data_IF_190679762414
#
_entry.id   IF_190679762414
#
_cell.length_a   1.000
_cell.length_b   1.000
_cell.length_c   1.000
_cell.angle_alpha   90.00
_cell.angle_beta   90.00
_cell.angle_gamma   90.00
#
_symmetry.space_group_name_H-M   'P 1'
#
loop_
_entity.id
_entity.type
_entity.pdbx_description
1 polymer ?
#
# COMPACT_ATOMS: atom_id res chain seq x y z
N UNK A 1 0.48 -14.06 -8.85
CA UNK A 1 0.95 -12.74 -9.10
C UNK A 1 1.87 -12.15 -8.41
N UNK A 2 2.22 -12.18 -6.80
CA UNK A 2 3.55 -11.96 -6.73
C UNK A 2 4.30 -12.42 -6.80
N UNK A 3 4.59 -13.99 -6.74
CA UNK A 3 5.62 -14.73 -6.65
C UNK A 3 6.20 -14.79 -8.42
N UNK A 4 5.18 -14.18 -9.63
CA UNK A 4 5.27 -14.21 -10.81
C UNK A 4 5.80 -12.57 -10.64
N UNK A 5 6.19 -11.63 -10.13
CA UNK A 5 6.34 -10.10 -10.23
C UNK A 5 8.21 -10.52 -9.54
N UNK A 6 8.15 -11.28 -8.44
CA UNK A 6 9.47 -11.29 -8.50
C UNK A 6 10.34 -12.13 -8.98
N UNK A 7 10.07 -13.39 -9.77
CA UNK A 7 10.44 -14.22 -10.64
C UNK A 7 11.05 -13.02 -11.86
N UNK A 8 9.78 -11.58 -11.88
CA UNK A 8 10.50 -11.22 -13.45
C UNK A 8 11.28 -9.70 -12.73
N UNK A 9 11.64 -9.98 -11.38
CA UNK A 9 12.22 -8.97 -10.85
C UNK A 9 12.15 -7.25 -10.56
N UNK A 10 10.66 -7.51 -10.34
CA UNK A 10 9.97 -6.47 -9.58
C UNK A 10 10.58 -5.78 -8.54
N UNK A 11 11.46 -4.58 -8.37
CA UNK A 11 11.54 -4.10 -7.00
C UNK A 11 10.63 -3.91 -5.83
N UNK A 12 8.89 -4.25 -6.33
CA UNK A 12 8.24 -3.65 -5.33
C UNK A 12 6.74 -4.05 -6.05
N UNK A 13 6.05 -4.41 -4.45
CA UNK A 13 4.91 -4.93 -5.13
C UNK A 13 3.51 -4.35 -4.89
N UNK A 14 2.48 -3.66 -5.12
CA UNK A 14 1.42 -2.52 -4.69
C UNK A 14 0.69 -3.57 -4.21
N UNK A 15 0.09 -3.25 -3.38
CA UNK A 15 -1.55 -3.81 -2.41
C UNK A 15 -2.43 -2.94 -2.73
N UNK A 16 -3.31 -3.02 -3.11
CA UNK A 16 -4.56 -2.07 -3.43
C UNK A 16 -5.88 -2.30 -2.87
N UNK A 17 -6.16 -1.25 -1.52
CA UNK A 17 -7.10 -1.66 -0.49
C UNK A 17 -8.34 -0.77 -0.74
N UNK A 18 -8.18 0.40 -2.21
CA UNK A 18 -8.86 0.98 -2.06
C UNK A 18 -10.31 -0.02 -2.82
N UNK A 19 -11.45 0.87 -2.79
CA UNK A 19 -12.51 -0.13 -4.00
C UNK A 19 -12.11 0.32 -5.33
N UNK A 20 -11.72 -0.82 -6.07
CA UNK A 20 -11.69 -1.26 -7.08
C UNK A 20 -11.49 -2.77 -7.68
N UNK A 21 -11.06 -3.06 -8.95
CA UNK A 21 -11.12 -4.05 -9.59
C UNK A 21 -9.64 -4.71 -8.85
N UNK A 22 -8.90 -4.34 -8.41
CA UNK A 22 -7.62 -5.19 -8.20
C UNK A 22 -7.50 -4.96 -6.62
N UNK A 23 -9.02 -4.61 -5.68
CA UNK A 23 -9.10 -4.25 -4.28
C UNK A 23 -8.89 -5.74 -3.90
N UNK A 24 -7.30 -5.46 -2.55
CA UNK A 24 -7.31 -7.12 -1.80
C UNK A 24 -7.24 -6.95 -0.24
N UNK A 25 -7.71 -7.97 0.05
CA UNK A 25 -8.25 -7.95 1.59
C UNK A 25 -6.57 -7.28 2.03
N UNK A 26 -6.84 -7.22 3.50
CA UNK A 26 -5.63 -7.07 4.41
C UNK A 26 -5.29 -8.20 5.15
N UNK A 27 -5.72 -9.47 4.68
CA UNK A 27 -5.39 -10.49 5.62
C UNK A 27 -4.54 -11.45 4.41
N UNK A 28 -5.00 -11.24 2.89
CA UNK A 28 -4.48 -11.59 1.58
C UNK A 28 -3.28 -11.17 1.95
N UNK A 29 -3.57 -9.98 2.06
CA UNK A 29 -1.72 -9.14 1.97
C UNK A 29 -1.12 -9.21 2.82
N UNK A 30 -1.12 -10.13 3.58
CA UNK A 30 -0.27 -10.27 4.78
C UNK A 30 0.22 -11.33 4.44
N UNK A 31 -0.38 -12.23 4.44
CA UNK A 31 -0.35 -13.57 3.59
C UNK A 31 0.82 -13.29 2.38
N UNK A 32 0.62 -12.73 1.49
CA UNK A 32 1.70 -12.09 0.59
C UNK A 32 2.80 -11.40 1.36
N UNK A 33 2.93 -10.58 1.76
CA UNK A 33 3.89 -10.27 2.18
C UNK A 33 5.16 -10.98 3.09
N UNK A 34 4.29 -11.96 3.85
CA UNK A 34 5.00 -13.10 4.50
C UNK A 34 5.75 -13.75 3.51
N UNK A 35 5.67 -14.23 1.93
CA UNK A 35 5.75 -15.27 1.36
C UNK A 35 7.07 -14.59 0.77
N UNK A 36 6.98 -12.86 0.56
CA UNK A 36 7.90 -12.47 0.02
C UNK A 36 8.61 -11.26 0.45
N UNK A 37 9.58 -11.45 1.67
CA UNK A 37 10.06 -10.72 2.46
C UNK A 37 11.09 -9.82 1.61
N UNK A 38 12.14 -10.51 0.75
CA UNK A 38 12.72 -9.63 -0.24
C UNK A 38 12.43 -8.13 -1.03
N UNK A 39 11.55 -8.30 -1.03
CA UNK A 39 10.41 -7.24 -1.68
C UNK A 39 10.21 -6.13 -1.48
N UNK A 40 10.27 -4.91 -2.07
CA UNK A 40 9.36 -3.79 -1.11
C UNK A 40 7.87 -3.78 -1.67
N UNK A 41 6.76 -3.04 -0.63
CA UNK A 41 5.64 -3.58 -0.30
C UNK A 41 5.18 -2.14 -0.66
N UNK A 42 4.17 -1.71 -0.94
CA UNK A 42 3.65 -0.75 -1.24
C UNK A 42 2.45 -0.60 -0.99
N UNK A 43 1.31 0.32 0.18
CA UNK A 43 0.01 0.18 0.13
C UNK A 43 -1.14 1.25 -0.44
N UNK A 44 -1.67 0.87 -1.73
CA UNK A 44 -2.44 1.93 -1.86
C UNK A 44 -3.56 1.94 -1.33
N UNK A 45 -3.99 2.80 -0.82
CA UNK A 45 -5.14 4.27 -0.14
C UNK A 45 -5.81 4.82 -1.20
N UNK A 46 -7.38 5.49 -0.85
CA UNK A 46 -7.89 6.44 -1.22
C UNK A 46 -9.39 6.64 -0.69
N UNK A 47 -9.12 7.90 0.45
CA UNK A 47 -9.64 8.09 1.45
C UNK A 47 -9.93 7.77 2.58
N UNK A 48 -8.91 6.57 2.76
CA UNK A 48 -8.90 5.53 4.13
C UNK A 48 -9.21 6.20 5.48
N UNK A 49 -9.72 5.71 6.47
CA UNK A 49 -9.40 6.54 7.90
C UNK A 49 -7.98 5.87 8.07
N UNK A 50 -7.37 7.34 8.88
CA UNK A 50 -5.90 7.05 9.19
C UNK A 50 -5.50 5.98 9.82
N UNK A 51 -6.46 6.09 10.96
CA UNK A 51 -5.77 4.52 12.14
C UNK A 51 -6.29 3.16 10.99
N UNK A 52 -7.35 3.18 9.61
CA UNK A 52 -7.03 1.81 9.27
C UNK A 52 -5.68 1.75 8.21
N UNK A 53 -5.06 2.86 7.78
CA UNK A 53 -4.08 2.32 7.01
C UNK A 53 -2.77 2.44 7.61
N UNK A 54 -3.03 2.82 9.14
CA UNK A 54 -1.79 2.43 9.95
C UNK A 54 -2.17 1.07 10.39
N UNK A 55 -2.77 0.79 10.59
CA UNK A 55 -2.95 -0.92 10.92
C UNK A 55 -2.80 -1.80 9.88
N UNK A 56 -3.12 -1.82 8.69
CA UNK A 56 -3.04 -2.12 7.60
C UNK A 56 -1.50 -2.36 7.50
N UNK A 57 -0.36 -1.07 7.56
CA UNK A 57 0.22 -0.84 7.00
C UNK A 57 2.09 -1.46 8.07
N UNK A 58 0.89 -2.01 9.72
CA UNK A 58 1.78 -2.70 10.35
C UNK A 58 1.63 -4.15 10.32
N UNK A 59 0.33 -4.22 9.80
CA UNK A 59 -0.26 -6.13 9.86
C UNK A 59 0.35 -6.68 8.63
N UNK A 60 0.58 -5.67 7.30
CA UNK A 60 1.21 -6.12 6.05
C UNK A 60 2.59 -5.75 5.68
N UNK A 61 3.80 -5.24 7.02
CA UNK A 61 4.73 -4.58 7.24
C UNK A 61 5.38 -4.14 5.57
N UNK A 62 4.42 -2.68 5.90
CA UNK A 62 4.69 -2.04 4.55
C UNK A 62 5.78 -1.07 4.19
N UNK A 63 6.46 -0.74 3.31
CA UNK A 63 7.52 -0.27 3.20
C UNK A 63 6.93 1.51 2.67
N UNK A 64 6.13 1.52 1.82
CA UNK A 64 5.60 2.92 1.64
C UNK A 64 4.00 2.66 1.28
N UNK A 65 3.26 4.13 1.59
CA UNK A 65 2.15 4.02 1.60
C UNK A 65 1.78 5.15 0.04
N UNK A 66 1.11 5.17 -0.78
CA UNK A 66 0.54 5.74 -1.90
C UNK A 66 -0.91 6.61 -1.80
N UNK A 67 -1.22 7.44 -1.84
CA UNK A 67 -2.44 7.62 -1.35
C UNK A 67 -3.03 8.79 -2.70
N UNK A 68 -3.72 8.25 -3.18
CA UNK A 68 -4.61 8.42 -4.68
C UNK A 68 -5.83 9.35 -4.33
N UNK A 69 -6.61 9.43 -3.12
CA UNK A 69 -7.51 10.53 -3.04
C UNK A 69 -7.67 11.83 -2.59
N UNK A 70 -8.10 12.88 -2.06
CA UNK A 70 -7.99 13.64 -1.31
C UNK A 70 -7.38 13.93 0.06
N UNK A 71 -6.78 13.31 0.60
CA UNK A 71 -6.00 13.03 2.19
C UNK A 71 -5.36 14.43 1.83
N UNK A 72 -5.58 15.29 3.24
CA UNK A 72 -4.76 16.41 3.28
C UNK A 72 -3.80 15.99 3.70
N UNK A 73 -2.61 16.75 3.82
CA UNK A 73 -1.11 17.71 4.40
C UNK A 73 -0.90 17.04 5.65
N UNK A 74 -2.03 17.56 6.74
CA UNK A 74 -1.90 17.30 8.29
C UNK A 74 -2.35 15.20 8.36
N UNK A 75 -2.78 14.88 7.68
CA UNK A 75 -3.19 13.57 7.17
C UNK A 75 -1.76 12.79 6.69
N UNK A 76 -1.03 13.00 5.87
CA UNK A 76 -0.04 12.63 5.25
C UNK A 76 0.96 12.35 6.08
N UNK A 77 1.39 13.93 7.04
CA UNK A 77 2.24 13.58 8.09
C UNK A 77 2.00 13.35 8.81
N UNK A 78 0.78 12.52 9.80
CA UNK A 78 0.47 11.84 10.61
C UNK A 78 0.68 10.36 10.36
N UNK A 79 1.02 9.92 8.99
CA UNK A 79 1.41 8.73 8.88
C UNK A 79 3.24 8.37 8.97
N UNK A 80 3.37 7.03 9.51
CA UNK A 80 4.79 6.98 10.01
C UNK A 80 5.57 6.73 8.90
N UNK A 81 5.21 5.78 7.97
CA UNK A 81 5.58 5.92 6.46
C UNK A 81 6.24 6.61 5.64
N UNK A 82 7.08 6.49 4.69
CA UNK A 82 6.99 7.26 3.50
C UNK A 82 5.86 7.62 2.14
N UNK A 83 5.23 8.29 2.28
CA UNK A 83 4.11 9.20 2.25
C UNK A 83 4.42 9.19 0.31
N UNK A 84 3.83 8.45 -0.55
CA UNK A 84 3.38 8.85 -1.79
C UNK A 84 2.05 9.71 -2.60
N UNK A 85 1.92 10.62 -2.88
CA UNK A 85 0.73 11.54 -3.06
C UNK A 85 0.78 11.31 -4.65
N UNK A 86 -0.25 10.58 -5.16
CA UNK A 86 -0.17 10.59 -6.46
C UNK A 86 -1.80 11.59 -6.62
N UNK A 87 -1.08 12.90 -7.86
CA UNK A 87 -1.50 13.86 -8.01
C UNK A 87 -2.15 13.60 -9.84
N UNK A 88 -3.67 13.99 -10.02
CA UNK A 88 -4.12 13.86 -11.31
C UNK A 88 -4.01 15.36 -11.76
N UNK A 89 -3.10 15.24 -12.81
CA UNK A 89 -3.05 16.44 -13.43
C UNK A 89 -4.39 16.70 -14.32
N UNK A 90 -4.63 17.71 -14.22
CA UNK A 90 -6.22 17.98 -15.31
C UNK A 90 -5.72 17.54 -16.83
#
# INVERSE_FOLDING_TARGET
>A
MAEAAQAAGADWIGFVFANSRRRIDSAAAREISRKVPDIGKVGVFVNAPLAEVQEIAMQCKLDYIQLHGEESADYCCALQLPVIKAIKPG
#
